data_IF_467474483538
#
_entry.id   IF_467474483538
#
_cell.length_a   1.000
_cell.length_b   1.000
_cell.length_c   1.000
_cell.angle_alpha   90.00
_cell.angle_beta   90.00
_cell.angle_gamma   90.00
#
_symmetry.space_group_name_H-M   'P 1'
#
loop_
_entity.id
_entity.type
_entity.pdbx_description
1 polymer ?
#
# COMPACT_ATOMS: atom_id res chain seq x y z
N UNK A 1 24.90 35.88 27.64
CA UNK A 1 24.33 35.87 26.60
C UNK A 1 24.04 34.17 25.88
N UNK A 2 22.41 34.14 25.63
CA UNK A 2 21.64 33.28 25.70
C UNK A 2 21.03 32.69 24.23
N UNK A 3 21.75 31.64 23.82
CA UNK A 3 20.89 31.01 22.21
C UNK A 3 20.88 29.35 22.53
N UNK A 4 20.27 28.93 23.17
CA UNK A 4 19.49 27.67 22.52
C UNK A 4 18.59 27.83 22.17
N UNK A 5 18.41 27.62 20.95
CA UNK A 5 17.09 27.27 20.09
C UNK A 5 16.63 26.58 20.94
N UNK A 6 15.72 26.20 21.52
CA UNK A 6 14.33 25.53 21.44
C UNK A 6 14.17 24.61 20.03
N UNK A 7 14.67 23.42 20.09
CA UNK A 7 13.99 22.91 18.75
C UNK A 7 12.25 22.26 19.39
N UNK A 8 11.81 23.14 19.41
CA UNK A 8 10.37 22.86 19.61
C UNK A 8 9.84 21.75 18.17
N UNK A 9 10.36 20.55 19.01
CA UNK A 9 9.69 19.42 18.00
C UNK A 9 8.15 19.64 17.75
N UNK A 10 7.54 19.57 16.47
CA UNK A 10 6.09 20.16 16.59
C UNK A 10 5.37 19.52 17.35
N UNK A 11 4.74 19.76 18.09
CA UNK A 11 3.52 19.03 19.03
C UNK A 11 2.04 18.39 18.12
N UNK A 12 2.10 18.60 17.00
CA UNK A 12 1.59 18.57 15.85
C UNK A 12 1.95 17.04 15.47
N UNK A 13 3.02 17.08 15.17
CA UNK A 13 3.78 15.62 14.50
C UNK A 13 3.94 14.41 16.04
N UNK A 14 3.74 15.02 17.47
CA UNK A 14 4.36 14.21 18.29
C UNK A 14 2.48 13.27 18.60
N UNK A 15 1.34 14.10 18.10
CA UNK A 15 0.32 13.84 17.95
C UNK A 15 -0.29 12.87 17.05
N UNK A 16 0.22 13.12 16.22
CA UNK A 16 -0.01 11.84 14.96
C UNK A 16 0.89 11.03 14.93
N UNK A 17 1.91 10.93 15.81
CA UNK A 17 2.99 9.83 15.80
C UNK A 17 2.22 8.99 17.12
N UNK A 18 1.63 9.51 17.89
CA UNK A 18 0.81 9.31 18.98
C UNK A 18 -0.76 8.30 18.72
N UNK A 19 -1.29 8.66 17.54
CA UNK A 19 -2.45 8.24 17.28
C UNK A 19 -2.39 7.04 16.14
N UNK A 20 -1.20 6.95 15.23
CA UNK A 20 -0.69 6.28 14.35
C UNK A 20 -0.32 4.92 15.06
N UNK A 21 0.57 5.49 16.36
CA UNK A 21 0.87 3.88 17.19
C UNK A 21 -0.46 3.23 17.61
N UNK A 22 -1.53 4.20 18.31
CA UNK A 22 -2.56 3.55 18.83
C UNK A 22 -3.10 2.53 17.60
N UNK A 23 -3.48 3.24 16.81
CA UNK A 23 -3.83 2.41 15.47
C UNK A 23 -3.51 0.77 14.60
N UNK A 24 -1.96 0.89 15.41
CA UNK A 24 -1.21 0.05 14.90
C UNK A 24 -1.12 -0.89 16.44
N UNK A 25 -1.20 -0.62 17.23
CA UNK A 25 -1.64 -1.33 18.02
C UNK A 25 -2.89 -2.03 18.35
N UNK A 26 -4.17 -1.83 17.32
CA UNK A 26 -5.40 -2.47 17.23
C UNK A 26 -5.07 -3.74 15.95
N UNK A 27 -4.06 -3.41 15.07
CA UNK A 27 -3.71 -3.45 13.90
C UNK A 27 -2.43 -4.77 14.26
N UNK A 28 -2.26 -5.22 15.59
CA UNK A 28 -1.09 -6.25 15.56
C UNK A 28 -1.86 -7.71 15.82
N UNK A 29 -2.62 -8.15 15.76
CA UNK A 29 -3.10 -9.34 15.40
C UNK A 29 -3.05 -9.79 14.00
N UNK A 30 -3.88 -8.85 12.89
CA UNK A 30 -3.56 -9.63 11.60
C UNK A 30 -2.35 -8.95 10.98
N UNK A 31 -1.32 -8.20 11.79
CA UNK A 31 -0.16 -8.29 11.29
C UNK A 31 0.78 -9.60 11.32
N UNK A 32 0.61 -9.66 12.56
CA UNK A 32 1.10 -10.75 12.99
C UNK A 32 0.88 -12.03 12.03
N UNK A 33 -0.31 -12.26 11.92
CA UNK A 33 -0.85 -13.45 11.14
C UNK A 33 -0.05 -13.30 9.88
N UNK A 34 0.00 -11.97 9.01
CA UNK A 34 0.33 -11.77 7.93
C UNK A 34 2.19 -11.66 7.74
N UNK A 35 2.60 -11.49 9.01
CA UNK A 35 4.35 -12.05 8.88
C UNK A 35 4.60 -13.53 9.14
N UNK A 36 3.13 -14.64 9.40
CA UNK A 36 3.73 -15.74 10.01
C UNK A 36 3.23 -16.37 8.39
N UNK A 37 3.09 -15.39 7.49
CA UNK A 37 2.01 -16.18 6.67
C UNK A 37 0.48 -16.55 6.67
N UNK A 38 0.13 -16.94 7.53
CA UNK A 38 -1.63 -17.25 8.18
C UNK A 38 -2.58 -16.15 7.47
N UNK A 39 -2.62 -16.48 6.25
CA UNK A 39 -3.41 -15.43 5.63
C UNK A 39 -5.15 -15.97 5.88
N UNK A 40 -4.94 -17.11 6.39
CA UNK A 40 -6.52 -17.36 6.96
C UNK A 40 -6.97 -17.16 8.23
N UNK A 41 -5.86 -16.50 9.24
CA UNK A 41 -5.70 -16.10 10.30
C UNK A 41 -6.70 -14.65 9.85
N UNK A 42 -5.83 -13.91 8.77
CA UNK A 42 -5.80 -12.39 8.37
C UNK A 42 -7.39 -12.50 7.87
N UNK A 43 -7.50 -13.27 7.04
CA UNK A 43 -9.14 -13.31 6.19
C UNK A 43 -10.24 -13.21 7.94
N UNK A 44 -10.24 -14.59 8.17
CA UNK A 44 -11.29 -14.12 9.80
C UNK A 44 -11.04 -13.23 10.35
N UNK A 45 -10.26 -12.15 10.23
CA UNK A 45 -10.45 -10.80 11.27
C UNK A 45 -10.84 -10.07 10.70
N UNK A 46 -10.69 -10.45 9.25
CA UNK A 46 -11.26 -9.30 8.20
C UNK A 46 -12.71 -9.02 7.91
N UNK A 47 -13.18 -10.18 7.83
CA UNK A 47 -14.38 -10.89 7.15
C UNK A 47 -16.14 -10.01 7.46
N UNK A 48 -15.45 -10.13 9.18
CA UNK A 48 -16.45 -9.08 9.87
C UNK A 48 -16.47 -7.34 9.69
N UNK A 49 -15.13 -6.76 9.07
CA UNK A 49 -14.31 -5.82 9.09
C UNK A 49 -13.45 -5.60 7.94
N UNK A 50 -14.38 -5.13 6.93
CA UNK A 50 -13.95 -5.00 5.95
C UNK A 50 -13.37 -3.59 5.44
N UNK A 51 -14.07 -2.50 5.92
CA UNK A 51 -13.53 -1.31 6.40
C UNK A 51 -11.99 -1.22 6.69
N UNK A 52 -11.88 -2.05 7.43
CA UNK A 52 -10.49 -1.85 8.29
C UNK A 52 -9.48 -2.28 7.53
N UNK A 53 -9.65 -2.84 6.37
CA UNK A 53 -8.60 -3.37 5.54
C UNK A 53 -7.49 -2.72 5.13
N UNK A 54 -7.93 -1.05 5.15
CA UNK A 54 -7.19 0.26 4.65
C UNK A 54 -6.22 0.99 5.74
N UNK A 55 -6.97 0.15 7.05
CA UNK A 55 -5.86 0.53 8.55
C UNK A 55 -4.34 0.38 8.31
N UNK A 56 -3.28 1.16 8.47
CA UNK A 56 -2.16 1.28 8.45
C UNK A 56 -1.65 0.08 9.31
N UNK A 57 -0.98 -1.21 9.01
CA UNK A 57 -0.78 -2.00 9.93
C UNK A 57 0.56 -2.09 10.41
N UNK A 58 1.56 -0.97 9.42
CA UNK A 58 3.18 -0.86 10.00
C UNK A 58 3.41 0.78 10.34
N UNK A 59 4.46 0.79 10.41
CA UNK A 59 5.07 2.46 10.76
C UNK A 59 5.10 2.94 9.29
N UNK A 60 5.66 2.16 8.12
CA UNK A 60 6.12 2.80 7.08
C UNK A 60 4.05 2.74 6.19
N UNK A 61 3.36 2.70 7.14
CA UNK A 61 1.67 2.93 6.72
C UNK A 61 1.60 2.02 5.91
N UNK A 62 2.07 0.53 5.88
CA UNK A 62 1.56 -0.51 5.11
C UNK A 62 0.20 -0.69 5.20
N UNK A 63 -0.56 -0.90 4.37
CA UNK A 63 -2.02 -1.76 4.59
C UNK A 63 -1.46 -3.26 4.39
N UNK A 64 -2.88 -4.39 4.90
CA UNK A 64 -2.80 -5.50 4.05
C UNK A 64 -2.60 -5.33 3.17
N UNK A 65 -3.02 -5.24 2.42
CA UNK A 65 -2.67 -4.91 0.31
C UNK A 65 -1.50 -4.79 0.38
N UNK A 66 -0.61 -4.21 0.68
CA UNK A 66 0.90 -4.00 0.71
C UNK A 66 1.83 -4.82 1.00
N UNK A 67 1.10 -5.80 1.88
CA UNK A 67 1.77 -6.44 3.19
C UNK A 67 1.67 -7.86 2.22
N UNK A 68 0.10 -8.10 1.68
CA UNK A 68 -0.36 -8.91 0.79
C UNK A 68 0.61 -9.19 -0.46
N UNK A 69 1.45 -8.05 -0.88
CA UNK A 69 1.69 -8.00 -2.33
C UNK A 69 3.33 -8.25 -2.35
N UNK A 70 3.78 -7.48 -1.15
CA UNK A 70 5.33 -7.71 -1.17
C UNK A 70 5.73 -8.86 -0.57
N UNK A 71 4.83 -9.62 0.48
CA UNK A 71 5.14 -10.78 1.54
C UNK A 71 5.07 -12.00 1.12
N UNK A 72 3.61 -12.31 0.53
CA UNK A 72 3.19 -13.46 -0.09
C UNK A 72 4.13 -14.46 -1.17
N UNK A 73 4.42 -15.49 -0.55
CA UNK A 73 5.03 -16.59 -1.85
C UNK A 73 4.80 -16.44 -3.09
N UNK A 74 5.58 -16.52 -4.41
CA UNK A 74 4.95 -16.40 -5.27
C UNK A 74 3.69 -17.11 -5.98
N UNK A 75 3.93 -18.21 -5.45
CA UNK A 75 2.32 -19.19 -5.41
C UNK A 75 0.87 -18.65 -4.99
N UNK A 76 1.30 -18.31 -3.82
CA UNK A 76 0.17 -17.83 -3.22
C UNK A 76 -0.69 -16.19 -3.27
N UNK A 77 0.79 -15.03 -3.55
CA UNK A 77 0.35 -13.68 -3.93
C UNK A 77 -0.75 -13.20 -4.32
N UNK A 78 -1.37 -13.75 -5.62
CA UNK A 78 -2.31 -13.92 -6.23
C UNK A 78 -4.18 -14.22 -5.70
N UNK A 79 -3.47 -15.25 -4.79
CA UNK A 79 -5.04 -16.21 -4.09
C UNK A 79 -5.46 -15.16 -2.94
N UNK A 80 -4.39 -14.46 -1.93
CA UNK A 80 -4.19 -14.04 -0.83
C UNK A 80 -5.36 -12.40 -1.16
N UNK A 81 -4.28 -11.79 -2.89
CA UNK A 81 -5.03 -10.30 -2.67
C UNK A 81 -6.44 -10.42 -3.48
N UNK A 82 -6.77 -11.81 -4.35
CA UNK A 82 -8.52 -11.89 -4.59
C UNK A 82 -9.27 -12.29 -3.04
N UNK A 83 -8.82 -12.97 -2.15
CA UNK A 83 -9.66 -12.79 -0.89
C UNK A 83 -9.78 -11.78 -0.38
N UNK A 84 -8.75 -10.60 -0.27
CA UNK A 84 -8.59 -9.09 0.51
C UNK A 84 -9.55 -8.46 -0.29
N UNK A 85 -9.41 -8.90 -1.58
CA UNK A 85 -10.50 -7.64 -2.47
C UNK A 85 -11.68 -8.45 -2.53
N UNK A 86 -12.15 -9.57 -2.17
CA UNK A 86 -13.60 -10.32 -2.10
C UNK A 86 -13.85 -9.42 -0.61
N UNK A 87 -12.96 -9.93 0.26
CA UNK A 87 -13.46 -8.77 1.49
C UNK A 87 -13.95 -7.46 1.05
N UNK A 88 -13.22 -6.78 1.02
CA UNK A 88 -13.54 -5.25 0.63
C UNK A 88 -14.73 -4.89 -0.06
N UNK A 89 -14.83 -5.72 -0.79
CA UNK A 89 -16.55 -5.74 -1.77
C UNK A 89 -17.15 -5.40 -1.02
N UNK A 90 -17.48 -6.24 0.17
CA UNK A 90 -18.52 -6.34 1.17
C UNK A 90 -18.13 -4.59 1.83
N UNK A 91 -17.03 -4.13 1.62
CA UNK A 91 -17.37 -2.31 1.90
C UNK A 91 -18.30 -1.67 1.49
N UNK A 92 -18.89 -0.78 2.89
CA UNK A 92 -19.92 0.33 2.18
C UNK A 92 -18.69 1.77 1.81
N UNK A 93 -17.93 1.73 2.20
CA UNK A 93 -17.27 2.77 2.09
C UNK A 93 -16.14 3.19 1.12
N UNK A 94 -15.23 1.77 0.81
CA UNK A 94 -14.15 1.76 -0.29
C UNK A 94 -14.71 0.76 -1.84
N UNK A 95 -14.60 1.72 -2.91
CA UNK A 95 -13.76 1.02 -4.08
C UNK A 95 -12.84 0.15 -4.16
N UNK A 96 -12.48 -0.73 -4.79
CA UNK A 96 -11.80 -1.47 -5.15
C UNK A 96 -10.25 -0.45 -6.04
N UNK A 97 -10.52 0.37 -6.35
CA UNK A 97 -10.09 0.51 -7.46
C UNK A 97 -8.90 1.27 -6.84
N UNK A 98 -9.85 1.97 -5.83
CA UNK A 98 -9.20 3.37 -4.86
C UNK A 98 -8.49 2.79 -4.02
N UNK A 99 -9.01 1.57 -3.20
CA UNK A 99 -8.28 0.67 -2.29
C UNK A 99 -6.70 0.38 -2.70
N UNK A 100 -6.60 -0.21 -3.66
CA UNK A 100 -5.79 -0.52 -4.32
C UNK A 100 -4.34 0.58 -4.68
N UNK A 101 -4.91 1.75 -5.13
CA UNK A 101 -4.10 2.98 -4.87
C UNK A 101 -3.91 3.80 -3.93
N UNK A 102 -4.08 3.03 -2.39
CA UNK A 102 -3.71 3.48 -1.21
C UNK A 102 -1.88 3.77 -1.34
N UNK A 103 -1.52 4.95 -1.07
CA UNK A 103 -0.06 4.73 -1.01
C UNK A 103 0.19 4.64 0.88
N UNK A 104 1.54 4.47 0.79
CA UNK A 104 1.98 3.90 1.84
C UNK A 104 3.20 5.16 2.12
N UNK A 105 3.97 5.47 3.06
CA UNK A 105 4.81 6.79 3.47
C UNK A 105 5.79 6.93 2.24
N UNK A 106 6.06 5.46 1.51
CA UNK A 106 7.32 5.75 -0.10
C UNK A 106 6.20 6.21 -0.81
N UNK A 107 4.89 6.51 -0.54
CA UNK A 107 4.40 6.37 -2.16
C UNK A 107 3.68 5.54 -2.78
N UNK A 108 4.46 4.05 -2.49
CA UNK A 108 3.98 3.06 -3.33
C UNK A 108 2.70 2.37 -2.66
N UNK A 109 1.97 2.26 -4.12
CA UNK A 109 0.68 1.32 -4.24
C UNK A 109 1.18 -0.62 -3.89
N UNK A 110 -0.26 -1.00 -3.86
CA UNK A 110 -1.08 -2.53 -4.24
C UNK A 110 0.44 -2.74 -5.17
N UNK A 111 0.07 -2.36 -6.27
CA UNK A 111 1.01 -3.10 -7.22
C UNK A 111 2.53 -2.46 -7.54
N UNK A 112 2.82 -1.29 -6.73
CA UNK A 112 4.12 -0.91 -6.58
C UNK A 112 4.67 -2.14 -5.69
N UNK A 113 4.09 -2.56 -4.57
CA UNK A 113 4.60 -3.48 -3.74
C UNK A 113 4.95 -5.27 -4.26
N UNK A 114 4.07 -5.32 -5.76
CA UNK A 114 4.46 -6.51 -6.11
C UNK A 114 5.55 -6.42 -6.36
N UNK A 115 6.41 -5.49 -6.79
CA UNK A 115 7.65 -5.89 -7.52
C UNK A 115 8.89 -6.03 -6.49
N UNK A 116 7.81 -6.11 -4.88
CA UNK A 116 9.23 -7.13 -4.12
C UNK A 116 9.63 -8.13 -4.09
N UNK A 117 7.83 -9.31 -4.40
CA UNK A 117 8.01 -10.32 -4.37
C UNK A 117 8.36 -11.15 -5.57
N UNK A 118 8.17 -10.19 -6.73
CA UNK A 118 8.06 -10.55 -8.43
C UNK A 118 7.36 -11.88 -8.30
N UNK A 119 5.77 -11.55 -8.05
CA UNK A 119 4.70 -12.39 -8.39
C UNK A 119 4.23 -11.80 -9.11
N UNK A 120 4.37 -12.21 -10.58
CA UNK A 120 4.13 -11.97 -11.66
C UNK A 120 1.99 -11.86 -11.94
N UNK A 121 2.01 -13.40 -11.44
CA UNK A 121 0.73 -13.76 -11.67
C UNK A 121 -0.53 -12.68 -10.67
N UNK A 122 -0.03 -12.55 -9.69
CA UNK A 122 -0.66 -11.27 -8.78
C UNK A 122 -0.78 -10.06 -9.24
N UNK A 123 0.42 -9.55 -10.36
CA UNK A 123 0.47 -8.27 -10.92
C UNK A 123 -0.03 -8.15 -11.85
N UNK A 124 -0.22 -9.44 -12.97
CA UNK A 124 -1.22 -9.44 -14.49
C UNK A 124 -2.56 -9.53 -13.69
N UNK A 125 -3.28 -9.89 -12.69
CA UNK A 125 -4.19 -10.08 -11.84
C UNK A 125 -4.77 -8.51 -11.60
N UNK A 126 -4.00 -7.81 -11.05
CA UNK A 126 -4.28 -6.34 -10.63
C UNK A 126 -4.71 -5.76 -11.81
N UNK A 127 -3.78 -5.78 -12.41
CA UNK A 127 -3.53 -4.87 -13.86
C UNK A 127 -4.96 -5.29 -14.90
N UNK A 128 -4.97 -6.94 -14.93
CA UNK A 128 -6.48 -7.00 -15.79
C UNK A 128 -7.83 -6.67 -15.41
N UNK A 129 -7.96 -6.28 -14.10
CA UNK A 129 -8.73 -6.28 -13.14
C UNK A 129 -8.97 -4.87 -13.06
N UNK A 130 -7.96 -4.14 -12.62
CA UNK A 130 -8.09 -3.04 -11.96
C UNK A 130 -7.44 -1.99 -12.29
N UNK A 131 -6.26 -1.69 -13.86
CA UNK A 131 -6.08 -0.87 -14.38
C UNK A 131 -6.46 0.65 -14.85
N UNK A 132 -8.37 0.15 -14.59
CA UNK A 132 -8.43 1.56 -14.89
C UNK A 132 -8.65 2.46 -14.38
N UNK A 133 -8.59 3.99 -14.68
CA UNK A 133 -9.24 5.08 -13.25
C UNK A 133 -10.04 4.59 -12.39
N UNK A 134 -9.90 5.48 -11.28
CA UNK A 134 -11.12 5.49 -10.63
C UNK A 134 -12.30 6.65 -11.41
N UNK A 135 -13.24 6.37 -11.04
CA UNK A 135 -13.97 7.38 -11.80
C UNK A 135 -14.54 8.31 -10.41
N UNK A 136 -14.10 9.65 -10.92
CA UNK A 136 -13.86 10.82 -9.89
C UNK A 136 -15.37 11.68 -9.76
N UNK A 137 -16.01 11.81 -9.37
CA UNK A 137 -17.77 12.52 -9.63
C UNK A 137 -17.09 13.70 -8.91
N UNK A 138 -17.36 14.53 -10.13
CA UNK A 138 -16.98 16.10 -9.84
C UNK A 138 -15.29 16.87 -10.75
N UNK A 139 -15.37 18.04 -10.68
CA UNK A 139 -14.65 18.56 -11.19
C UNK A 139 -13.45 18.95 -10.72
N UNK A 140 -11.86 18.40 -11.02
CA UNK A 140 -10.91 17.92 -10.16
C UNK A 140 -9.91 19.10 -10.23
N UNK A 141 -10.19 20.04 -9.03
CA UNK A 141 -8.82 21.56 -8.95
C UNK A 141 -7.68 20.23 -8.74
N UNK A 142 -6.44 20.43 -9.56
CA UNK A 142 -5.10 19.33 -9.37
C UNK A 142 -4.79 20.79 -8.74
N UNK A 143 -4.84 21.08 -7.28
CA UNK A 143 -3.89 21.86 -6.48
C UNK A 143 -2.54 21.50 -6.07
N UNK A 144 -1.24 22.13 -6.67
CA UNK A 144 -0.18 21.42 -6.78
C UNK A 144 0.77 21.19 -5.22
N UNK A 145 -0.16 20.72 -4.34
CA UNK A 145 0.53 20.99 -3.08
C UNK A 145 0.45 18.93 -2.80
N UNK A 146 1.48 18.48 -1.79
CA UNK A 146 1.76 18.02 -1.63
C UNK A 146 0.95 16.56 -0.74
N UNK A 147 -1.09 16.52 -1.18
CA UNK A 147 -2.08 15.94 -0.71
C UNK A 147 -2.83 15.64 -2.11
N UNK A 148 -1.83 16.08 -3.43
CA UNK A 148 -2.60 15.77 -4.91
C UNK A 148 -2.01 14.74 -5.33
N UNK A 149 -1.12 13.82 -4.76
CA UNK A 149 -0.85 12.41 -5.39
C UNK A 149 -2.05 11.35 -5.22
N UNK A 150 -2.82 11.58 -4.37
CA UNK A 150 -3.92 10.49 -4.34
C UNK A 150 -4.81 11.02 -5.37
N UNK A 151 -5.47 12.28 -5.89
CA UNK A 151 -6.09 12.82 -6.72
C UNK A 151 -5.61 12.16 -8.01
N UNK A 152 -4.19 12.58 -8.02
CA UNK A 152 -3.30 12.05 -9.28
C UNK A 152 -3.41 10.75 -9.57
N UNK A 153 -3.55 9.76 -8.91
CA UNK A 153 -3.22 8.12 -8.73
C UNK A 153 -4.44 7.84 -9.17
N UNK A 154 -5.58 8.41 -8.55
CA UNK A 154 -7.18 7.99 -8.97
C UNK A 154 -7.15 7.98 -10.18
N UNK A 155 -6.63 9.74 -11.26
CA UNK A 155 -7.40 9.38 -12.36
C UNK A 155 -6.54 8.73 -13.35
N UNK A 156 -5.11 8.07 -13.00
CA UNK A 156 -4.77 7.70 -13.63
C UNK A 156 -4.69 5.70 -13.66
N UNK A 157 -4.20 4.98 -15.03
CA UNK A 157 -4.66 3.41 -14.80
C UNK A 157 -3.53 3.01 -13.76
N UNK A 158 -3.80 2.10 -12.94
CA UNK A 158 -2.77 1.83 -12.01
C UNK A 158 -1.34 1.42 -12.74
N UNK A 159 -1.18 0.99 -14.06
CA UNK A 159 -0.12 1.05 -14.28
C UNK A 159 1.14 2.33 -14.52
N UNK A 160 0.14 3.58 -14.23
CA UNK A 160 0.95 4.39 -14.72
C UNK A 160 0.85 5.37 -13.51
N UNK A 161 0.00 4.67 -12.16
CA UNK A 161 0.52 5.63 -11.25
C UNK A 161 2.01 6.04 -10.47
N UNK A 162 2.34 7.12 -9.68
CA UNK A 162 3.71 7.06 -9.34
C UNK A 162 3.64 7.14 -7.84
N UNK A 163 4.97 6.82 -7.12
CA UNK A 163 5.25 7.11 -6.21
C UNK A 163 5.91 8.32 -5.97
N UNK A 164 6.35 8.47 -4.36
CA UNK A 164 7.01 9.80 -4.05
C UNK A 164 8.04 10.22 -4.61
N UNK A 165 8.70 8.85 -5.72
CA UNK A 165 9.78 9.20 -6.38
C UNK A 165 9.44 9.30 -7.57
N UNK A 166 8.18 9.68 -8.16
CA UNK A 166 7.44 9.40 -9.30
C UNK A 166 7.79 8.26 -10.21
N UNK A 167 8.25 6.78 -9.76
CA UNK A 167 8.82 5.66 -10.63
C UNK A 167 7.03 5.29 -10.56
N UNK A 168 7.07 4.47 -11.97
CA UNK A 168 5.53 3.39 -11.86
C UNK A 168 5.91 2.22 -11.53
N UNK A 169 5.02 1.21 -11.30
CA UNK A 169 5.32 -0.05 -10.67
C UNK A 169 5.78 -0.87 -11.50
N UNK A 170 6.13 -0.62 -12.64
CA UNK A 170 7.07 -1.33 -14.32
C UNK A 170 8.30 -0.86 -13.63
N UNK A 171 8.43 0.41 -13.90
CA UNK A 171 10.01 1.22 -13.28
C UNK A 171 10.48 0.05 -12.41
N UNK A 172 9.81 0.30 -11.29
CA UNK A 172 10.46 -0.55 -10.07
C UNK A 172 10.35 -1.58 -9.85
N UNK A 173 9.76 -2.84 -10.82
CA UNK A 173 9.97 -3.94 -10.81
C UNK A 173 11.22 -4.23 -11.91
N UNK A 174 11.48 -3.13 -13.16
CA UNK A 174 13.02 -3.16 -13.57
C UNK A 174 13.90 -3.08 -12.70
N UNK A 175 14.35 -1.65 -11.62
CA UNK A 175 14.68 -1.46 -11.25
C UNK A 175 15.50 -2.74 -10.05
N UNK A 176 14.37 -4.11 -9.47
CA UNK A 176 14.77 -4.46 -8.36
C UNK A 176 15.61 -6.05 -9.22
N UNK A 177 14.53 -6.35 -10.26
CA UNK A 177 15.42 -7.17 -11.03
C UNK A 177 16.65 -6.78 -11.67
N UNK A 178 17.22 -5.25 -11.69
CA UNK A 178 18.54 -5.54 -11.99
C UNK A 178 19.24 -5.59 -10.71
N UNK A 179 19.15 -4.89 -9.85
CA UNK A 179 19.79 -5.42 -8.26
C UNK A 179 19.62 -6.55 -8.02
N UNK A 180 18.68 -7.57 -8.16
CA UNK A 180 18.77 -9.15 -7.83
C UNK A 180 19.81 -9.96 -8.96
N UNK A 181 19.91 -9.47 -10.42
CA UNK A 181 20.98 -10.18 -11.77
C UNK A 181 22.17 -9.89 -11.11
N UNK A 182 22.58 -8.33 -9.98
CA UNK A 182 23.58 -8.22 -10.32
C UNK A 182 24.67 -8.74 -8.72
N UNK A 183 24.26 -9.08 -7.92
CA UNK A 183 24.13 -10.08 -6.71
C UNK A 183 24.72 -11.55 -7.10
N UNK A 184 23.59 -11.98 -8.10
CA UNK A 184 23.95 -13.60 -8.89
C UNK A 184 25.38 -13.21 -9.68
N UNK A 185 25.98 -12.63 -10.26
CA UNK A 185 26.87 -12.75 -11.38
C UNK A 185 28.31 -12.48 -10.88
N UNK A 186 28.09 -12.39 -9.32
CA UNK A 186 29.74 -11.58 -8.39
C UNK A 186 30.07 -13.03 -7.35
N UNK A 187 29.44 -14.04 -7.61
CA UNK A 187 29.66 -15.88 -6.77
C UNK A 187 30.53 -16.33 -7.72
#
# INVERSE_FOLDING_TARGET
MVYWREVTADRSDQNVRESKLKKIEYSKHPHVCAIEGDWEGVKNYYEDKPDELLIPMTVCSDTVFHLAASCCSKAQGKEVLEMLINILRNSTIYDPRSALRKLNNTGNNTLHSVSLSGNVEAAEYLVINFNEPVELEGEVIISSSASSNYIENDALPLLETRNHLRETPLFRAAAIGQVLCSQTAGG
#
